data_IF_757903216423
#
_entry.id   IF_757903216423
#
_cell.length_a   1.000
_cell.length_b   1.000
_cell.length_c   1.000
_cell.angle_alpha   90.00
_cell.angle_beta   90.00
_cell.angle_gamma   90.00
#
_symmetry.space_group_name_H-M   'P 1'
#
loop_
_entity.id
_entity.type
_entity.pdbx_description
1 polymer ?
#
# COMPACT_ATOMS: atom_id res chain seq x y z
N UNK A 1 6.49 11.95 -11.29
CA UNK A 1 5.08 11.97 -11.59
C UNK A 1 5.07 11.43 -12.74
N UNK A 2 5.83 12.29 -14.01
CA UNK A 2 5.85 11.58 -15.15
C UNK A 2 5.56 9.87 -15.68
N UNK A 3 6.38 9.18 -15.07
CA UNK A 3 6.26 7.76 -15.10
C UNK A 3 4.66 7.47 -14.43
N UNK A 4 4.08 8.47 -13.56
CA UNK A 4 2.96 7.71 -13.14
C UNK A 4 2.17 8.05 -13.96
N UNK A 5 2.12 8.67 -15.06
CA UNK A 5 0.94 9.36 -15.97
C UNK A 5 1.80 8.46 -17.39
N UNK A 6 2.43 8.33 -17.67
CA UNK A 6 2.76 7.44 -18.38
C UNK A 6 2.09 5.72 -18.55
N UNK A 7 2.53 5.58 -17.32
CA UNK A 7 2.00 4.37 -16.46
C UNK A 7 0.39 4.28 -16.91
N UNK A 8 -0.21 5.17 -16.35
CA UNK A 8 -1.68 5.30 -16.08
C UNK A 8 -2.07 5.00 -17.35
N UNK A 9 -1.48 6.01 -18.49
CA UNK A 9 -2.03 5.71 -19.87
C UNK A 9 -1.73 4.39 -20.59
N UNK A 10 -0.65 4.01 -20.46
CA UNK A 10 -0.60 2.85 -20.84
C UNK A 10 -1.19 1.74 -20.47
N UNK A 11 -1.86 1.87 -19.47
CA UNK A 11 -2.59 0.78 -18.50
C UNK A 11 -3.81 1.03 -19.25
N UNK A 12 -4.31 1.99 -19.12
CA UNK A 12 -5.97 2.80 -20.25
C UNK A 12 -5.72 2.42 -21.87
N UNK A 13 -4.59 1.92 -22.28
CA UNK A 13 -4.74 1.86 -23.73
C UNK A 13 -4.75 0.42 -24.11
N UNK A 14 -4.64 -0.66 -22.79
CA UNK A 14 -5.38 -2.02 -23.54
C UNK A 14 -7.12 -1.93 -22.29
N UNK A 15 -7.23 -1.57 -21.36
CA UNK A 15 -8.32 -1.82 -20.52
C UNK A 15 -8.52 -0.92 -19.29
N UNK A 16 -9.39 -0.56 -18.78
CA UNK A 16 -9.99 -0.13 -17.19
C UNK A 16 -9.59 -1.49 -16.38
N UNK A 17 -8.63 -1.11 -15.68
CA UNK A 17 -7.75 -2.44 -14.58
C UNK A 17 -9.28 -2.66 -13.71
N UNK A 18 -9.68 -3.97 -13.56
CA UNK A 18 -10.56 -4.78 -12.57
C UNK A 18 -9.78 -4.41 -11.22
N UNK A 19 -8.31 -4.32 -10.76
CA UNK A 19 -7.89 -4.78 -10.08
C UNK A 19 -6.36 -3.48 -9.23
N UNK A 20 -6.30 -2.57 -8.69
CA UNK A 20 -5.19 -1.84 -8.61
C UNK A 20 -4.92 -2.10 -7.44
N UNK A 21 -3.11 -2.39 -7.38
CA UNK A 21 -2.73 -2.57 -6.43
C UNK A 21 -1.33 -1.65 -6.01
N UNK A 22 -1.24 -0.46 -5.24
CA UNK A 22 -0.60 0.43 -4.99
C UNK A 22 0.37 0.02 -3.87
N UNK A 23 1.67 -0.73 -4.76
CA UNK A 23 2.77 -1.58 -4.04
C UNK A 23 3.57 -0.86 -3.61
N UNK A 24 4.03 0.28 -4.80
CA UNK A 24 5.41 1.02 -4.95
C UNK A 24 5.55 1.69 -3.51
N UNK A 25 6.81 1.48 -2.52
CA UNK A 25 7.42 1.81 -1.27
C UNK A 25 8.87 1.50 -1.43
N UNK A 26 9.33 2.19 -0.41
CA UNK A 26 11.01 2.51 0.24
C UNK A 26 10.99 2.04 1.92
N UNK A 27 11.70 1.71 2.34
CA UNK A 27 12.05 1.68 3.78
C UNK A 27 13.39 1.91 4.09
N UNK A 28 13.56 3.12 4.41
CA UNK A 28 14.91 3.07 5.34
C UNK A 28 14.35 3.93 6.51
N UNK A 29 15.50 2.92 7.40
CA UNK A 29 15.03 3.00 8.81
C UNK A 29 16.18 4.54 9.43
N UNK A 30 15.40 5.31 10.13
CA UNK A 30 15.26 6.47 10.74
C UNK A 30 15.16 7.27 11.79
N UNK A 31 15.67 8.27 12.84
CA UNK A 31 14.97 8.72 13.63
C UNK A 31 14.89 10.70 13.31
N UNK A 32 13.42 11.33 13.19
CA UNK A 32 13.23 12.44 12.71
C UNK A 32 14.18 13.05 12.87
N UNK A 33 14.76 12.97 14.07
CA UNK A 33 16.05 14.28 14.64
C UNK A 33 17.61 14.03 13.90
N UNK A 34 17.93 12.48 13.02
CA UNK A 34 19.19 12.06 12.87
C UNK A 34 19.01 12.04 11.19
N UNK A 35 17.73 11.86 10.68
CA UNK A 35 17.56 10.79 9.11
C UNK A 35 17.88 11.86 8.12
N UNK A 36 18.76 11.77 7.29
CA UNK A 36 19.50 12.70 6.35
C UNK A 36 18.15 13.63 5.45
N UNK A 37 18.53 14.87 5.18
CA UNK A 37 17.83 15.69 4.62
C UNK A 37 17.46 15.03 3.50
N UNK A 38 15.95 15.14 2.96
CA UNK A 38 15.21 14.87 2.19
C UNK A 38 14.69 13.34 2.02
N UNK A 39 14.90 13.06 3.28
CA UNK A 39 14.39 12.07 3.55
C UNK A 39 12.85 11.27 3.49
N UNK A 40 12.36 12.34 4.01
CA UNK A 40 10.69 12.50 4.83
C UNK A 40 9.85 12.72 2.91
N UNK A 41 10.95 13.37 2.37
CA UNK A 41 10.59 13.56 0.67
C UNK A 41 10.29 12.46 -0.38
N UNK A 42 11.32 11.82 -0.11
CA UNK A 42 11.32 10.37 -0.79
C UNK A 42 10.49 9.71 -0.19
N UNK A 43 10.21 9.33 0.85
CA UNK A 43 9.40 8.50 1.32
C UNK A 43 8.02 9.27 1.08
N UNK A 44 7.27 9.77 1.28
CA UNK A 44 6.52 10.59 0.65
C UNK A 44 5.90 10.57 -0.76
N UNK A 45 7.42 10.49 -1.57
CA UNK A 45 6.90 11.13 -3.08
C UNK A 45 7.10 9.45 -3.85
N UNK A 46 7.64 8.65 -3.04
CA UNK A 46 7.67 6.65 -3.09
C UNK A 46 6.10 6.49 -2.71
N UNK A 47 6.04 6.37 -0.98
CA UNK A 47 5.14 5.48 -0.85
C UNK A 47 3.54 5.88 -0.84
N UNK A 48 3.82 7.55 -1.20
CA UNK A 48 2.44 7.87 -1.28
C UNK A 48 1.82 8.58 -2.28
N UNK A 49 2.79 9.05 -2.83
CA UNK A 49 2.29 10.38 -4.16
C UNK A 49 2.44 9.45 -5.49
N UNK A 50 3.51 8.72 -5.50
CA UNK A 50 3.22 7.03 -6.23
C UNK A 50 1.47 6.76 -6.30
N UNK A 51 0.96 6.13 -5.31
CA UNK A 51 -0.56 5.95 -5.24
C UNK A 51 -1.21 6.75 -5.48
N UNK A 52 -1.33 8.03 -4.90
CA UNK A 52 -2.02 8.99 -4.89
C UNK A 52 -2.32 9.51 -6.31
N UNK A 53 -1.25 9.72 -7.27
CA UNK A 53 -1.77 10.20 -8.76
C UNK A 53 -1.94 8.78 -9.46
N UNK A 54 -1.48 8.08 -9.22
CA UNK A 54 -2.35 6.38 -10.37
C UNK A 54 -3.43 6.91 -10.41
N UNK A 55 -3.61 6.11 -8.71
CA UNK A 55 -5.39 6.22 -8.65
C UNK A 55 -6.13 7.65 -9.00
N UNK A 56 -5.73 8.78 -8.82
CA UNK A 56 -6.59 9.74 -9.42
C UNK A 56 -6.81 9.45 -10.94
N UNK A 57 -5.67 9.23 -11.62
CA UNK A 57 -5.67 8.88 -12.80
C UNK A 57 -6.89 7.53 -13.61
N UNK A 58 -6.45 6.51 -13.06
CA UNK A 58 -7.14 5.29 -13.30
C UNK A 58 -8.87 5.46 -12.89
N UNK A 59 -9.09 6.00 -11.32
CA UNK A 59 -10.49 5.66 -10.73
C UNK A 59 -11.41 6.38 -11.42
N UNK A 60 -11.40 7.59 -12.62
CA UNK A 60 -12.49 8.44 -13.16
C UNK A 60 -12.83 6.86 -14.44
N UNK A 61 -11.91 5.90 -14.87
CA UNK A 61 -12.74 4.71 -15.80
C UNK A 61 -13.42 4.19 -15.19
N UNK A 62 -12.40 3.55 -13.70
CA UNK A 62 -13.43 2.67 -12.91
C UNK A 62 -14.72 3.17 -12.19
N UNK A 63 -14.81 4.24 -12.03
CA UNK A 63 -16.36 5.21 -11.37
C UNK A 63 -17.13 4.98 -12.79
N UNK A 64 -16.86 5.12 -13.87
CA UNK A 64 -17.63 5.26 -15.05
C UNK A 64 -18.19 3.66 -15.50
N UNK A 65 -17.31 2.67 -15.06
CA UNK A 65 -17.24 1.57 -15.02
C UNK A 65 -18.57 0.90 -13.88
N UNK A 66 -18.41 1.51 -12.76
CA UNK A 66 -19.18 1.17 -11.46
C UNK A 66 -18.47 -0.22 -10.69
N UNK A 67 -17.14 -0.70 -10.82
CA UNK A 67 -16.97 -1.57 -10.86
C UNK A 67 -15.51 -1.83 -10.67
N UNK A 68 -14.54 -1.99 -9.49
CA UNK A 68 -13.38 -1.94 -9.22
C UNK A 68 -13.06 -2.37 -7.47
N UNK A 69 -11.50 -2.94 -7.69
CA UNK A 69 -11.01 -2.74 -6.38
C UNK A 69 -9.36 -2.49 -6.08
N UNK A 70 -9.17 -1.45 -5.11
CA UNK A 70 -7.92 -0.91 -4.84
C UNK A 70 -7.45 -1.39 -3.99
N UNK A 71 -5.97 -1.65 -3.93
CA UNK A 71 -5.58 -2.80 -2.93
C UNK A 71 -3.88 -1.24 -2.63
N UNK A 72 -4.01 -0.51 -1.16
CA UNK A 72 -2.96 0.27 -0.92
C UNK A 72 -2.03 -1.06 0.02
N UNK A 73 -1.08 -0.94 -0.64
CA UNK A 73 0.67 -1.12 0.76
C UNK A 73 0.69 -0.56 1.75
N UNK A 74 0.12 -0.81 2.43
CA UNK A 74 0.73 0.33 3.58
C UNK A 74 1.37 -0.36 4.48
N UNK A 75 1.49 -0.63 6.13
CA UNK A 75 2.61 -1.40 7.31
C UNK A 75 1.80 -0.64 8.29
N UNK A 76 1.85 -1.57 9.12
CA UNK A 76 1.69 -1.87 10.90
C UNK A 76 2.81 -0.52 11.38
N UNK A 77 3.42 0.32 10.82
CA UNK A 77 4.18 1.47 10.88
C UNK A 77 3.01 2.34 11.06
N UNK A 78 1.91 2.44 10.17
CA UNK A 78 1.07 3.07 10.31
C UNK A 78 -0.35 3.47 11.34
N UNK A 79 0.16 2.01 11.94
CA UNK A 79 -0.83 2.16 12.68
C UNK A 79 -0.03 2.16 14.51
N UNK A 80 1.14 2.70 14.16
CA UNK A 80 1.77 2.66 16.21
C UNK A 80 3.40 3.42 15.36
N UNK A 81 3.74 4.44 16.43
CA UNK A 81 4.89 5.08 16.15
C UNK A 81 5.44 3.72 16.60
N UNK A 82 7.11 3.58 16.01
CA UNK A 82 8.21 2.88 17.07
C UNK A 82 9.64 3.55 16.44
N UNK A 83 10.68 3.16 17.02
CA UNK A 83 11.76 3.18 17.09
C UNK A 83 12.51 3.15 15.61
N UNK A 84 13.13 4.40 15.36
CA UNK A 84 13.70 4.65 14.07
C UNK A 84 12.83 4.29 12.88
N UNK A 85 10.96 4.52 13.15
CA UNK A 85 10.23 4.75 12.12
C UNK A 85 10.09 6.07 11.24
N UNK A 86 10.67 7.08 11.94
CA UNK A 86 10.95 8.24 11.29
C UNK A 86 10.19 8.49 10.64
N UNK A 87 10.19 9.16 8.73
CA UNK A 87 9.66 9.32 7.39
C UNK A 87 9.46 8.49 6.74
N UNK A 88 9.58 7.27 7.22
CA UNK A 88 8.90 6.20 6.75
C UNK A 88 7.87 5.58 7.53
N UNK A 89 7.77 5.90 8.84
CA UNK A 89 6.51 5.87 9.57
C UNK A 89 5.18 6.54 9.24
N UNK A 90 5.93 8.21 8.77
CA UNK A 90 5.19 9.22 8.69
C UNK A 90 4.46 9.24 7.10
N UNK A 91 4.98 8.39 6.54
CA UNK A 91 4.18 8.09 5.36
C UNK A 91 3.45 7.16 5.15
N UNK A 92 3.72 6.35 5.90
CA UNK A 92 2.46 5.05 5.81
C UNK A 92 1.26 5.86 6.85
N UNK A 93 1.52 6.36 7.76
CA UNK A 93 0.07 7.18 8.53
C UNK A 93 -0.53 8.10 7.30
N UNK A 94 0.48 8.61 6.66
CA UNK A 94 -0.37 9.65 5.32
C UNK A 94 -0.77 8.46 4.48
N UNK A 95 -0.15 7.43 4.19
CA UNK A 95 -0.81 6.49 2.76
C UNK A 95 -2.36 5.91 3.61
N UNK A 96 -1.99 5.64 5.11
CA UNK A 96 -3.33 5.21 5.86
C UNK A 96 -4.64 5.91 5.42
N UNK A 97 -3.75 7.58 5.52
CA UNK A 97 -5.36 8.33 5.81
C UNK A 97 -5.63 8.71 4.29
N UNK A 98 -4.64 8.56 3.28
CA UNK A 98 -4.93 8.28 2.05
C UNK A 98 -6.35 7.35 1.39
N UNK A 99 -6.05 6.11 2.37
CA UNK A 99 -7.02 5.08 2.30
C UNK A 99 -8.11 5.25 2.47
N UNK A 100 -8.18 6.04 3.85
CA UNK A 100 -9.52 5.91 4.49
C UNK A 100 -10.26 6.82 3.43
N UNK A 101 -9.97 8.20 3.50
CA UNK A 101 -10.70 9.09 2.19
C UNK A 101 -10.93 8.54 1.07
N UNK A 102 -10.18 7.87 0.49
CA UNK A 102 -10.34 7.37 -0.94
C UNK A 102 -11.79 6.17 -1.00
N UNK A 103 -11.69 5.12 0.78
CA UNK A 103 -13.02 4.59 0.11
C UNK A 103 -14.00 5.13 0.49
N UNK A 104 -13.82 6.59 1.43
CA UNK A 104 -15.24 6.73 1.27
C UNK A 104 -15.56 7.70 0.31
N UNK A 105 -14.97 7.97 -0.31
CA UNK A 105 -15.32 8.58 -1.97
C UNK A 105 -15.77 7.60 -3.03
N UNK A 106 -15.15 6.33 -2.88
CA UNK A 106 -15.22 5.35 -4.15
C UNK A 106 -16.32 4.20 -3.42
N UNK A 107 -16.69 4.78 -2.22
CA UNK A 107 -18.33 3.67 -1.92
C UNK A 107 -19.02 3.98 -2.56
N UNK A 108 -19.90 4.99 -3.15
CA UNK A 108 -21.28 5.71 -3.61
C UNK A 108 -20.89 4.60 -5.45
N UNK A 109 -19.27 4.38 -5.60
CA UNK A 109 -19.33 4.47 -7.23
C UNK A 109 -19.13 2.66 -7.32
N UNK A 110 -19.46 2.21 -6.21
CA UNK A 110 -19.33 0.47 -6.28
C UNK A 110 -17.85 -0.16 -6.33
N UNK A 111 -17.11 1.19 -6.14
CA UNK A 111 -15.19 0.46 -5.71
C UNK A 111 -15.28 0.40 -4.69
N UNK A 112 -14.88 -1.16 -3.99
CA UNK A 112 -13.79 -1.46 -3.01
C UNK A 112 -12.50 -1.07 -2.86
N UNK A 113 -12.47 -0.17 -1.86
CA UNK A 113 -10.88 0.39 -0.97
C UNK A 113 -10.78 -0.55 -0.67
N UNK A 114 -9.03 -1.57 -0.02
CA UNK A 114 -8.41 -2.23 1.23
C UNK A 114 -6.87 -2.02 1.18
N UNK A 115 -7.08 -1.29 2.47
CA UNK A 115 -5.69 -0.99 2.86
C UNK A 115 -5.07 -2.16 3.60
N UNK A 116 -3.76 -2.61 2.93
CA UNK A 116 -3.11 -3.55 3.56
C UNK A 116 -1.98 -3.48 4.80
N UNK A 117 -1.62 -3.77 5.89
CA UNK A 117 -1.33 -3.40 6.94
C UNK A 117 0.06 -4.51 7.22
N UNK A 118 1.03 -4.60 6.74
CA UNK A 118 1.44 -5.94 6.81
C UNK A 118 2.98 -5.24 7.97
N UNK A 119 3.40 -6.91 8.75
CA UNK A 119 4.75 -6.65 9.85
C UNK A 119 5.92 -6.84 8.66
N UNK A 120 6.90 -7.41 9.61
CA UNK A 120 8.07 -7.72 8.73
C UNK A 120 7.68 -9.06 7.62
N UNK A 121 7.93 -8.89 6.52
CA UNK A 121 8.06 -9.70 5.35
C UNK A 121 9.45 -9.46 4.71
N UNK A 122 10.03 -10.73 4.53
CA UNK A 122 10.67 -10.94 3.50
C UNK A 122 11.11 -10.00 1.89
N UNK A 123 11.51 -9.23 1.91
CA UNK A 123 11.36 -8.62 0.99
C UNK A 123 13.05 -8.14 0.66
N UNK A 124 13.13 -6.77 -0.52
CA UNK A 124 14.35 -6.44 -0.37
C UNK A 124 14.76 -5.41 0.58
N UNK A 125 13.58 -5.00 1.35
CA UNK A 125 13.57 -4.47 2.61
C UNK A 125 14.44 -4.75 3.90
N UNK A 126 14.48 -6.12 3.68
CA UNK A 126 15.29 -7.04 4.62
C UNK A 126 15.92 -7.57 4.28
N UNK A 127 17.15 -7.50 3.02
CA UNK A 127 18.00 -7.75 2.31
C UNK A 127 19.37 -7.70 3.52
N UNK A 128 19.88 -8.87 3.27
CA UNK A 128 20.58 -9.45 5.07
C UNK A 128 20.43 -9.94 5.80
N UNK A 129 19.19 -10.28 5.78
CA UNK A 129 18.20 -10.78 7.29
C UNK A 129 18.29 -12.13 6.82
N UNK A 130 18.83 -12.90 7.97
CA UNK A 130 18.83 -14.24 7.72
C UNK A 130 17.13 -14.69 8.33
N UNK A 131 16.57 -15.42 7.77
CA UNK A 131 15.13 -15.78 8.14
C UNK A 131 15.52 -17.21 7.86
N UNK A 132 16.42 -18.06 7.70
CA UNK A 132 16.21 -19.77 8.23
C UNK A 132 15.56 -20.15 9.34
N UNK A 133 15.23 -19.25 10.37
CA UNK A 133 14.49 -19.50 11.75
C UNK A 133 12.70 -19.44 10.75
N UNK A 134 12.62 -18.78 9.93
CA UNK A 134 11.20 -18.11 9.64
C UNK A 134 11.18 -17.36 10.48
N UNK A 135 11.69 -16.37 10.86
CA UNK A 135 10.82 -15.39 12.02
C UNK A 135 10.41 -13.99 11.39
N UNK A 136 10.23 -13.57 9.87
CA UNK A 136 9.47 -13.12 9.26
C UNK A 136 8.70 -13.47 8.17
N UNK A 137 7.41 -13.18 7.81
CA UNK A 137 6.50 -13.31 7.06
C UNK A 137 7.13 -13.60 5.26
N UNK A 138 6.47 -14.84 4.38
CA UNK A 138 6.94 -14.39 2.94
C UNK A 138 5.91 -13.55 2.28
N UNK A 139 6.54 -12.82 1.28
CA UNK A 139 5.68 -12.04 0.55
C UNK A 139 4.49 -12.82 -0.41
N UNK A 140 4.53 -14.16 -0.40
CA UNK A 140 3.26 -14.72 -1.15
C UNK A 140 2.08 -15.08 0.11
N UNK A 141 2.06 -14.57 1.40
CA UNK A 141 1.48 -14.66 1.91
C UNK A 141 0.49 -13.08 2.34
N UNK A 142 1.34 -12.08 2.04
CA UNK A 142 0.36 -10.93 1.63
C UNK A 142 -0.09 -11.31 0.27
N UNK A 143 0.66 -11.35 -0.65
CA UNK A 143 -0.36 -11.41 -2.29
C UNK A 143 -1.45 -12.69 -1.87
N UNK A 144 -1.78 -13.73 -1.10
CA UNK A 144 -2.79 -14.80 -1.12
C UNK A 144 -3.86 -13.85 -0.27
N UNK A 145 -3.48 -13.18 0.70
CA UNK A 145 -4.81 -12.03 1.28
C UNK A 145 -5.15 -11.34 0.64
N UNK A 146 -4.24 -10.63 -0.64
CA UNK A 146 -4.93 -9.58 -1.30
C UNK A 146 -5.99 -10.38 -2.54
N UNK A 147 -5.11 -11.16 -2.91
CA UNK A 147 -6.07 -12.45 -3.87
C UNK A 147 -7.24 -13.04 -3.24
N UNK A 148 -7.12 -13.62 -1.96
CA UNK A 148 -8.62 -13.85 -1.35
C UNK A 148 -9.68 -12.91 -1.18
N UNK A 149 -9.37 -11.81 -1.01
CA UNK A 149 -10.23 -10.40 -0.71
C UNK A 149 -10.90 -10.34 -1.77
N UNK A 150 -10.09 -10.78 -3.37
CA UNK A 150 -10.97 -9.93 -4.83
C UNK A 150 -12.04 -11.14 -4.85
N UNK A 151 -12.25 -12.24 -4.42
CA UNK A 151 -12.99 -13.04 -4.10
C UNK A 151 -14.52 -13.11 -3.71
N UNK A 152 -14.41 -11.84 -3.10
CA UNK A 152 -15.58 -11.71 -2.16
C UNK A 152 -17.11 -10.84 -3.12
N UNK A 153 -17.84 -11.29 -2.76
CA UNK A 153 -19.18 -10.97 -3.72
C UNK A 153 -18.69 -9.50 -3.49
N UNK A 154 -19.61 -8.23 -4.62
CA UNK A 154 -19.49 -7.42 -4.42
C UNK A 154 -20.55 -6.70 -3.21
N UNK A 155 -21.25 -7.33 -2.49
CA UNK A 155 -21.69 -6.64 -1.62
C UNK A 155 -20.76 -6.65 -0.05
N UNK A 156 -19.38 -7.23 -0.34
CA UNK A 156 -18.38 -7.24 0.87
C UNK A 156 -17.04 -6.54 0.96
N UNK A 157 -16.89 -5.96 1.23
CA UNK A 157 -15.46 -5.51 0.95
C UNK A 157 -14.26 -5.58 2.74
N UNK A 158 -13.32 -6.36 2.59
CA UNK A 158 -12.38 -6.11 3.23
C UNK A 158 -11.63 -4.61 3.62
N UNK A 159 -11.83 -4.17 4.58
CA UNK A 159 -11.70 -2.99 4.84
C UNK A 159 -9.90 -2.47 5.29
N UNK A 160 -9.63 -3.64 5.84
CA UNK A 160 -8.18 -3.46 6.66
C UNK A 160 -7.69 -4.58 6.38
N UNK A 161 -6.55 -5.28 6.32
CA UNK A 161 -5.84 -6.86 6.20
C UNK A 161 -4.51 -6.13 7.32
N UNK A 162 -4.68 -6.61 8.47
CA UNK A 162 -3.34 -6.75 9.51
C UNK A 162 -2.73 -8.30 9.81
N UNK A 163 -1.96 -8.23 8.82
CA UNK A 163 -0.71 -9.35 9.32
C UNK A 163 0.27 -9.06 9.58
N UNK A 164 1.05 -10.17 10.58
CA UNK A 164 2.35 -9.92 11.13
C UNK A 164 2.73 -11.17 11.39
N UNK A 165 3.87 -11.57 11.72
CA UNK A 165 4.83 -12.40 11.71
C UNK A 165 4.04 -12.74 13.14
N UNK A 166 3.89 -14.61 13.09
CA UNK A 166 3.51 -15.40 13.94
C UNK A 166 3.77 -15.26 15.54
N UNK A 167 5.39 -15.09 15.72
CA UNK A 167 5.68 -14.56 16.85
C UNK A 167 5.78 -13.33 17.15
N UNK A 168 4.81 -12.44 16.48
CA UNK A 168 5.03 -10.69 16.76
C UNK A 168 5.99 -9.67 16.09
N UNK A 169 6.06 -8.72 16.31
CA UNK A 169 6.45 -7.88 15.40
C UNK A 169 8.14 -7.89 16.13
N UNK A 170 9.34 -7.76 15.16
CA UNK A 170 10.75 -7.76 15.42
C UNK A 170 11.10 -6.33 16.21
#
# INVERSE_FOLDING_TARGET
KEQVIAFANWCLSFAVPDIVVNNAGVFHPGNVLDEQEGSLENHIATNLYSAYHLTRLLSPKMIERKSGHIFNICSIAALKAYKNGGAYSISKFAMNGFSMNLREEMKPHGIKVTTVHPGAVLTDSWDGFDNTSKRIMEATDIAKMVYAATLLSPQACVEEIVIRPQLGDL
#
